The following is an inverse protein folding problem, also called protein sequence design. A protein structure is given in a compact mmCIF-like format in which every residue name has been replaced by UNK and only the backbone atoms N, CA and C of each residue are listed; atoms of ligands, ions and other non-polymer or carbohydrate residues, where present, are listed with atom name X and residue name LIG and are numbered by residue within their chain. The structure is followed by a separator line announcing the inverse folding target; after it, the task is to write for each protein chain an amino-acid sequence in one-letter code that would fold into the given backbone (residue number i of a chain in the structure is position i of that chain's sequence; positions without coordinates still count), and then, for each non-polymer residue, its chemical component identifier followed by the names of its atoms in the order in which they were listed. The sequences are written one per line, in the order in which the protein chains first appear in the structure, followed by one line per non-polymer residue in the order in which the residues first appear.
data_IF_159773888591
#
_entry.id   IF_159773888591
#
_cell.length_a   1.000
_cell.length_b   1.000
_cell.length_c   1.000
_cell.angle_alpha   90.00
_cell.angle_beta   90.00
_cell.angle_gamma   90.00
#
_symmetry.space_group_name_H-M   'P 1'
#
loop_
_entity.id
_entity.type
_entity.pdbx_description
1 polymer ?
#
# COMPACT_ATOMS: atom_id res chain seq x y z
N UNK A 1 -3.43 18.42 -2.10
CA UNK A 1 -4.82 18.05 -0.96
C UNK A 1 -4.75 16.20 -1.19
N UNK A 2 -4.79 15.76 -2.57
CA UNK A 2 -4.76 14.23 -2.47
C UNK A 2 -3.74 13.18 -2.26
N UNK A 3 -2.55 13.72 -2.37
CA UNK A 3 -1.21 13.02 -1.42
C UNK A 3 -1.63 13.32 0.15
N UNK A 4 -2.21 14.51 0.43
CA UNK A 4 -2.52 14.49 2.48
C UNK A 4 -3.56 13.52 2.46
N UNK A 5 -4.74 13.08 1.90
CA UNK A 5 -5.62 12.46 1.69
C UNK A 5 -5.51 10.62 2.14
N UNK A 6 -4.34 10.63 0.84
CA UNK A 6 -3.73 8.97 0.87
C UNK A 6 -3.06 8.90 2.50
N UNK A 7 -2.21 9.95 2.57
CA UNK A 7 -1.41 9.87 3.61
C UNK A 7 -2.43 9.40 4.99
N UNK A 8 -3.32 10.32 5.47
CA UNK A 8 -3.93 10.35 6.04
C UNK A 8 -5.41 9.06 6.38
N UNK A 9 -5.20 8.40 4.91
CA UNK A 9 -5.91 7.20 5.07
C UNK A 9 -5.51 6.37 5.60
N UNK A 10 -4.08 6.54 6.16
CA UNK A 10 -3.17 5.59 6.32
C UNK A 10 -2.87 4.00 6.03
N UNK A 11 -3.83 2.89 6.40
CA UNK A 11 -3.55 1.55 6.15
C UNK A 11 -4.72 1.39 5.22
N UNK A 12 -5.41 1.92 5.14
CA UNK A 12 -6.78 2.16 4.21
C UNK A 12 -7.21 3.30 3.59
N UNK A 13 -6.59 3.84 2.65
CA UNK A 13 -6.41 4.47 2.06
C UNK A 13 -7.60 4.69 0.99
N UNK A 14 -8.50 5.99 0.92
CA UNK A 14 -9.61 6.17 -0.21
C UNK A 14 -9.08 5.47 -1.97
N UNK A 15 -10.11 5.43 -2.22
CA UNK A 15 -10.00 4.69 -3.81
C UNK A 15 -9.91 6.06 -4.59
N UNK A 16 -9.58 5.77 -5.99
CA UNK A 16 -9.87 7.22 -7.13
C UNK A 16 -10.97 7.48 -6.95
N UNK A 17 -12.11 7.34 -6.97
CA UNK A 17 -13.22 7.64 -7.21
C UNK A 17 -14.11 7.93 -5.67
N UNK A 18 -13.64 8.03 -4.12
CA UNK A 18 -13.68 8.44 -3.68
C UNK A 18 -13.29 9.92 -3.52
N UNK A 19 -11.58 9.73 -3.76
CA UNK A 19 -10.83 10.96 -3.91
C UNK A 19 -11.47 12.02 -4.73
N UNK A 20 -12.23 11.51 -5.82
CA UNK A 20 -12.91 12.12 -6.87
C UNK A 20 -14.32 12.98 -6.64
N UNK A 21 -14.60 12.56 -5.95
CA UNK A 21 -16.04 12.61 -5.20
C UNK A 21 -15.58 13.38 -3.80
N UNK A 22 -14.47 13.39 -3.21
CA UNK A 22 -14.63 14.42 -1.94
C UNK A 22 -13.81 15.54 -2.52
N UNK A 23 -13.02 15.56 -3.11
CA UNK A 23 -12.36 16.73 -3.73
C UNK A 23 -13.22 17.42 -5.18
N UNK A 24 -14.30 16.86 -5.31
CA UNK A 24 -15.11 17.36 -7.03
C UNK A 24 -14.33 17.67 -7.81
N UNK A 25 -13.41 16.47 -8.23
CA UNK A 25 -12.52 16.37 -8.97
C UNK A 25 -13.52 15.01 -10.34
N UNK A 26 -12.97 15.58 -11.47
CA UNK A 26 -13.33 14.39 -12.36
C UNK A 26 -12.38 13.18 -12.09
N UNK A 27 -12.96 12.19 -12.14
CA UNK A 27 -12.38 10.77 -11.38
C UNK A 27 -10.93 10.24 -12.84
N UNK A 28 -11.42 10.55 -13.97
CA UNK A 28 -10.05 10.19 -14.88
C UNK A 28 -8.52 11.22 -14.56
N UNK A 29 -8.86 12.43 -14.79
CA UNK A 29 -8.24 12.89 -13.70
C UNK A 29 -7.69 12.50 -12.87
N UNK A 30 -8.03 12.56 -11.51
CA UNK A 30 -7.68 12.28 -10.82
C UNK A 30 -6.48 10.28 -10.89
N UNK A 31 -7.28 10.12 -11.77
CA UNK A 31 -6.41 8.61 -12.04
C UNK A 31 -4.94 8.39 -12.76
N UNK A 32 -5.19 9.71 -13.84
CA UNK A 32 -4.11 10.11 -14.69
C UNK A 32 -2.77 10.67 -13.84
N UNK A 33 -3.56 11.95 -12.74
CA UNK A 33 -2.61 12.48 -11.68
C UNK A 33 -2.07 11.17 -10.94
N UNK A 34 -2.42 10.02 -10.18
CA UNK A 34 -2.07 9.42 -9.45
C UNK A 34 -1.21 8.55 -10.09
N UNK A 35 -1.32 7.86 -11.39
CA UNK A 35 -0.55 6.96 -12.21
C UNK A 35 0.56 7.88 -12.52
N UNK A 36 0.59 9.50 -12.41
CA UNK A 36 2.01 9.77 -12.92
C UNK A 36 2.87 10.08 -11.47
N UNK A 37 2.17 10.53 -10.39
CA UNK A 37 2.39 10.50 -9.17
C UNK A 37 3.79 9.13 -8.95
N UNK A 38 2.55 7.98 -8.98
CA UNK A 38 3.16 6.51 -8.81
C UNK A 38 4.44 6.15 -9.85
N UNK A 39 4.36 6.65 -10.86
CA UNK A 39 5.95 6.67 -11.55
C UNK A 39 6.85 7.51 -11.45
N UNK A 40 6.90 8.67 -10.94
CA UNK A 40 7.92 9.15 -10.04
C UNK A 40 7.97 8.89 -8.87
N UNK A 41 7.68 7.38 -8.39
CA UNK A 41 8.00 6.96 -7.35
C UNK A 41 7.51 7.86 -5.54
N UNK A 42 6.50 8.78 -5.91
CA UNK A 42 5.66 9.18 -5.36
C UNK A 42 4.89 8.82 -4.12
N UNK A 43 4.33 7.60 -4.87
CA UNK A 43 2.97 6.97 -4.56
C UNK A 43 2.94 5.82 -5.19
N UNK A 44 2.06 4.57 -4.55
CA UNK A 44 2.63 3.20 -4.95
C UNK A 44 1.31 2.52 -5.65
N UNK A 45 1.23 2.07 -6.51
CA UNK A 45 -0.06 1.30 -7.20
C UNK A 45 -0.19 -0.16 -6.68
N UNK A 46 -1.15 -0.31 -5.50
CA UNK A 46 -1.69 -1.50 -4.85
C UNK A 46 -2.22 -2.36 -5.54
N UNK A 47 -3.72 -1.87 -6.17
CA UNK A 47 -4.11 -2.87 -7.32
C UNK A 47 -4.87 -1.66 -8.09
N UNK A 48 -5.48 -1.81 -9.10
CA UNK A 48 -6.48 -0.62 -9.86
C UNK A 48 -7.13 0.10 -9.12
N UNK A 49 -6.67 1.54 -9.02
CA UNK A 49 -7.45 2.73 -8.85
C UNK A 49 -7.72 2.87 -6.92
N UNK A 50 -6.46 1.92 -6.43
CA UNK A 50 -6.22 2.18 -5.08
C UNK A 50 -4.85 2.54 -4.88
N UNK A 51 -4.07 3.51 -4.69
CA UNK A 51 -2.72 3.92 -4.15
C UNK A 51 -2.25 4.10 -2.81
N UNK A 52 -1.49 3.96 -2.03
CA UNK A 52 -0.62 4.10 -1.27
C UNK A 52 0.65 4.77 -1.19
N UNK A 53 0.10 5.98 0.16
CA UNK A 53 1.42 7.31 0.48
C UNK A 53 2.77 5.67 0.95
N UNK A 54 3.98 6.52 0.34
CA UNK A 54 4.90 5.88 0.56
C UNK A 54 4.81 5.59 2.57
N UNK A 55 4.79 6.19 3.30
CA UNK A 55 4.59 6.23 4.51
C UNK A 55 4.09 5.27 5.60
N UNK A 56 2.70 4.75 5.41
CA UNK A 56 2.17 4.13 5.49
C UNK A 56 2.18 2.33 5.12
N UNK A 57 2.40 2.50 3.79
CA UNK A 57 3.32 1.35 3.02
C UNK A 57 4.66 1.13 3.63
N UNK A 58 5.50 1.82 4.56
CA UNK A 58 6.93 1.15 4.80
C UNK A 58 6.35 1.18 6.61
N UNK A 59 5.55 1.70 7.27
CA UNK A 59 5.16 0.60 8.54
C UNK A 59 4.29 -0.59 8.00
N UNK A 60 3.56 -1.11 7.35
CA UNK A 60 2.97 -1.97 6.85
C UNK A 60 4.20 -2.82 6.51
N UNK A 61 5.41 -2.68 5.80
CA UNK A 61 6.54 -3.30 5.61
C UNK A 61 7.17 -3.64 6.64
N UNK A 62 7.14 -2.57 7.53
CA UNK A 62 7.96 -3.27 9.20
C UNK A 62 7.44 -4.13 9.98
N UNK A 63 5.87 -4.09 9.93
CA UNK A 63 4.66 -5.32 10.43
C UNK A 63 5.01 -6.55 9.30
N UNK A 64 5.22 -6.75 8.31
CA UNK A 64 5.14 -7.82 7.38
C UNK A 64 6.10 -8.33 7.87
N UNK A 65 7.52 -7.39 8.05
CA UNK A 65 8.94 -8.34 8.34
C UNK A 65 9.21 -8.37 9.52
N UNK A 66 8.25 -7.75 10.95
CA UNK A 66 8.24 -8.87 11.96
C UNK A 66 7.04 -9.70 12.57
N UNK A 67 6.47 -10.46 11.57
CA UNK A 67 5.59 -11.17 11.94
C UNK A 67 6.28 -12.71 11.56
N UNK A 68 6.32 -13.15 12.99
CA UNK A 68 6.89 -14.60 12.84
C UNK A 68 6.34 -15.77 11.66
N UNK A 69 4.97 -15.25 10.99
CA UNK A 69 4.58 -15.81 10.26
C UNK A 69 3.39 -14.64 9.39
N UNK A 70 3.50 -14.16 8.03
CA UNK A 70 2.86 -13.18 7.45
C UNK A 70 1.67 -13.84 6.35
N UNK A 71 0.74 -14.44 7.29
CA UNK A 71 -0.39 -15.14 6.67
C UNK A 71 -1.25 -14.02 6.55
N UNK A 72 -2.00 -14.01 5.51
CA UNK A 72 -3.30 -12.86 5.18
C UNK A 72 -3.84 -12.72 7.18
N UNK A 73 -4.58 -13.49 7.95
CA UNK A 73 -4.87 -13.59 9.20
C UNK A 73 -3.88 -12.61 9.72
N UNK A 74 -2.74 -13.30 10.17
CA UNK A 74 -1.98 -12.42 10.91
C UNK A 74 -1.52 -11.07 10.55
N UNK A 75 -1.79 -10.62 9.28
CA UNK A 75 -1.23 -9.46 8.57
C UNK A 75 -2.11 -8.43 8.68
N UNK A 76 -3.09 -8.92 8.65
CA UNK A 76 -4.91 -8.73 9.10
C UNK A 76 -5.20 -7.90 10.64
N UNK A 77 -4.56 -8.86 11.63
CA UNK A 77 -4.99 -8.56 12.69
C UNK A 77 -4.00 -7.77 13.22
N UNK A 78 -3.09 -7.82 12.66
CA UNK A 78 -1.93 -6.41 13.19
C UNK A 78 -1.74 -5.47 12.19
N UNK A 79 -2.77 -5.50 11.49
CA UNK A 79 -2.74 -3.84 10.81
C UNK A 79 -4.55 -3.36 11.27
N UNK A 80 -5.25 -4.07 11.52
CA UNK A 80 -7.19 -3.58 11.31
C UNK A 80 -7.22 -3.51 9.92
N UNK A 81 -6.64 -4.14 8.99
CA UNK A 81 -7.76 -3.91 7.93
C UNK A 81 -8.23 -5.10 7.42
N UNK A 82 -9.73 -4.89 6.36
CA UNK A 82 -9.98 -5.99 5.85
C UNK A 82 -9.44 -7.60 5.35
N UNK A 83 -9.52 -9.06 5.20
CA UNK A 83 -9.26 -9.77 4.86
C UNK A 83 -8.58 -9.42 2.94
N UNK A 84 -9.91 -8.64 2.64
CA UNK A 84 -9.08 -8.77 1.16
C UNK A 84 -8.02 -7.47 0.89
N UNK A 85 -8.43 -6.79 1.17
CA UNK A 85 -7.49 -5.64 1.70
C UNK A 85 -6.02 -5.78 2.26
N UNK A 86 -6.10 -6.71 3.53
CA UNK A 86 -4.69 -7.52 3.94
C UNK A 86 -3.85 -8.25 2.20
N UNK A 87 -4.92 -9.40 1.59
CA UNK A 87 -4.39 -10.05 0.69
C UNK A 87 -3.67 -8.90 -0.38
N UNK A 88 -4.91 -7.98 -0.89
CA UNK A 88 -3.99 -7.41 -1.93
C UNK A 88 -2.19 -6.34 -1.68
N UNK A 89 -2.47 -5.73 -0.56
CA UNK A 89 -1.34 -5.62 0.07
C UNK A 89 0.23 -6.48 0.24
N UNK A 90 -0.58 -7.66 0.94
CA UNK A 90 0.64 -8.45 0.48
C UNK A 90 1.08 -8.92 -0.56
N UNK A 91 0.05 -9.04 -1.75
CA UNK A 91 0.44 -9.80 -2.66
C UNK A 91 1.12 -8.46 -4.01
N UNK A 92 0.57 -7.20 -3.53
CA UNK A 92 1.46 -6.22 -3.82
C UNK A 92 3.13 -6.40 -3.57
N UNK A 93 3.73 -6.72 -2.02
CA UNK A 93 4.46 -6.63 -1.52
C UNK A 93 5.38 -7.70 -2.29
N UNK A 94 4.72 -9.05 -2.61
CA UNK A 94 5.51 -10.25 -3.55
C UNK A 94 5.76 -9.23 -5.04
N UNK A 95 4.87 -8.89 -5.39
CA UNK A 95 5.33 -8.25 -6.91
C UNK A 95 6.37 -7.50 -7.22
N UNK A 96 6.50 -6.47 -5.98
CA UNK A 96 7.77 -5.60 -5.91
C UNK A 96 8.59 -6.13 -5.30
N UNK A 97 9.23 -7.63 -5.07
CA UNK A 97 9.59 -8.43 -4.35
C UNK A 97 10.65 -7.97 -2.97
N UNK A 98 9.43 -7.42 -2.32
CA UNK A 98 9.57 -7.16 -1.14
C UNK A 98 9.56 -8.82 -0.14
N UNK A 99 8.38 -8.81 -0.47
CA UNK A 99 8.41 -10.55 -0.01
C UNK A 99 8.36 -11.65 -0.97
N UNK A 100 8.31 -12.97 -0.56
CA UNK A 100 7.75 -14.22 -1.17
C UNK A 100 6.70 -14.96 -0.69
N UNK A 101 5.71 -15.51 -1.12
CA UNK A 101 4.51 -16.15 -0.85
C UNK A 101 5.54 -17.55 -1.01
N UNK A 102 5.35 -18.48 0.07
CA UNK A 102 5.75 -19.60 0.29
C UNK A 102 4.46 -20.64 1.15
N UNK A 103 3.46 -21.10 0.21
CA UNK A 103 2.36 -21.61 0.37
C UNK A 103 1.15 -20.48 1.06
N UNK A 104 0.79 -20.77 2.02
CA UNK A 104 0.52 -19.19 2.72
C UNK A 104 0.79 -18.02 3.32
N UNK A 105 2.24 -18.02 3.25
CA UNK A 105 3.17 -17.10 4.23
C UNK A 105 3.73 -16.23 3.14
N UNK A 106 3.55 -14.78 3.22
CA UNK A 106 4.77 -13.99 3.15
C UNK A 106 5.78 -13.85 4.01
N UNK A 107 7.22 -14.35 3.14
CA UNK A 107 8.71 -13.90 3.96
C UNK A 107 9.50 -13.04 3.21
N UNK A 108 9.97 -12.35 3.81
CA UNK A 108 10.71 -10.97 3.43
C UNK A 108 12.04 -11.90 2.82
N UNK A 109 11.95 -11.17 1.74
CA UNK A 109 13.74 -11.84 0.73
C UNK A 109 14.85 -11.55 1.81
N UNK A 110 15.91 -12.36 1.65
CA UNK A 110 17.17 -12.16 2.42
C UNK A 110 17.73 -10.49 2.65
N UNK A 111 17.69 -10.07 1.07
CA UNK A 111 18.31 -8.89 0.40
C UNK A 111 17.54 -7.50 0.52
N UNK A 112 15.97 -8.07 0.75
CA UNK A 112 14.93 -6.78 0.51
C UNK A 112 14.65 -6.10 1.51
N UNK A 113 15.27 -4.41 0.98
CA UNK A 113 15.22 -3.78 2.29
C UNK A 113 13.99 -2.83 1.27
N UNK A 114 12.93 -2.33 2.17
CA UNK A 114 11.82 -1.53 2.03
C UNK A 114 12.43 0.04 2.32
N UNK A 115 12.56 1.11 1.03
CA UNK A 115 12.70 2.68 1.45
C UNK A 115 12.08 2.96 2.67
N UNK A 116 12.82 3.61 3.51
CA UNK A 116 12.33 4.59 4.31
C UNK A 116 11.47 6.10 3.55
N UNK A 117 10.62 6.39 4.04
CA UNK A 117 9.98 7.91 3.31
C UNK A 117 10.80 8.92 3.71
N UNK A 118 11.49 9.70 2.78
CA UNK A 118 12.18 10.76 3.38
C UNK A 118 11.40 11.52 4.85
N UNK A 119 12.03 11.93 6.01
CA UNK A 119 11.74 12.52 7.15
C UNK A 119 11.49 14.12 6.81
N UNK A 120 10.12 14.34 6.34
CA UNK A 120 10.20 15.69 6.32
C UNK A 120 9.44 16.77 7.48
#
# INVERSE_FOLDING_TARGET
PLLAALEAGRFDPPWVRDLARDFKLEEDAVRALLRKLARAGQLSQVVPDLFYHPAPLAEMARIVAGLPDAQAANFRDATGLGRKRAIQVLEFFDRVGYTRRVRNTHLPRSQASWPEPPQV
#
